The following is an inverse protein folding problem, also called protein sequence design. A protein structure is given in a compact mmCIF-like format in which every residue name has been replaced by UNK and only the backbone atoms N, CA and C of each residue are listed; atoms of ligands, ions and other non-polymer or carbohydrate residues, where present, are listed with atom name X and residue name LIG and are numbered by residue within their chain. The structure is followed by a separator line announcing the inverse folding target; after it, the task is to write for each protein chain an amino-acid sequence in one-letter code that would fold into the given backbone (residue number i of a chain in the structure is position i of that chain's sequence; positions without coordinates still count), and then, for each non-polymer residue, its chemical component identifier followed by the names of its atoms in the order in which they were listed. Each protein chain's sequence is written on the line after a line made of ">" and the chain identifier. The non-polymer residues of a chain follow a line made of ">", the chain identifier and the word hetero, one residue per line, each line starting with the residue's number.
data_IF_811028108941
#
_entry.id   IF_811028108941
#
_cell.length_a   1.000
_cell.length_b   1.000
_cell.length_c   1.000
_cell.angle_alpha   90.00
_cell.angle_beta   90.00
_cell.angle_gamma   90.00
#
_symmetry.space_group_name_H-M   'P 1'
#
loop_
_entity.id
_entity.type
_entity.pdbx_description
1 polymer ?
#
# COMPACT_ATOMS: atom_id res chain seq x y z
N UNK A 1 2.75 50.84 -25.13
CA UNK A 1 2.88 49.36 -25.25
C UNK A 1 1.82 48.77 -23.88
N UNK A 2 0.54 48.20 -24.28
CA UNK A 2 -0.77 47.89 -23.69
C UNK A 2 -0.37 46.34 -23.47
N UNK A 3 -1.37 46.10 -22.18
CA UNK A 3 -2.14 44.70 -21.44
C UNK A 3 -0.64 44.66 -20.85
N UNK A 4 -0.52 44.53 -18.94
CA UNK A 4 -1.95 44.66 -18.17
C UNK A 4 -2.92 43.20 -17.87
N UNK A 5 -2.63 42.31 -17.15
CA UNK A 5 -2.91 41.11 -15.93
C UNK A 5 -4.04 40.59 -16.27
N UNK A 6 -3.78 39.29 -16.74
CA UNK A 6 -5.43 38.39 -16.84
C UNK A 6 -5.10 37.92 -15.03
N UNK A 7 -6.21 38.87 -14.72
CA UNK A 7 -6.74 38.15 -13.33
C UNK A 7 -7.34 37.54 -12.94
N UNK A 8 -7.64 35.97 -13.57
CA UNK A 8 -8.53 35.09 -13.28
C UNK A 8 -9.25 34.31 -12.04
N UNK A 9 -10.10 34.81 -11.83
CA UNK A 9 -10.83 34.62 -10.57
C UNK A 9 -11.65 33.67 -11.33
N UNK A 10 -11.23 32.43 -10.35
CA UNK A 10 -11.99 31.23 -10.45
C UNK A 10 -12.87 31.04 -9.43
N UNK A 11 -14.04 31.58 -9.57
CA UNK A 11 -15.31 31.64 -8.81
C UNK A 11 -16.03 30.12 -8.69
N UNK A 12 -15.89 29.89 -6.65
CA UNK A 12 -16.81 28.80 -6.34
C UNK A 12 -17.77 28.62 -6.70
N UNK A 13 -18.15 27.37 -7.23
CA UNK A 13 -19.50 27.08 -7.37
C UNK A 13 -20.23 26.03 -6.06
N UNK A 14 -20.22 26.43 -5.03
CA UNK A 14 -21.44 25.77 -4.14
C UNK A 14 -22.89 25.55 -4.97
N UNK A 15 -22.90 23.63 -4.77
CA UNK A 15 -24.62 23.49 -5.15
C UNK A 15 -24.64 22.88 -3.68
N UNK A 16 -25.29 23.10 -3.13
CA UNK A 16 -26.15 22.77 -1.69
C UNK A 16 -27.46 21.82 -2.42
N UNK A 17 -27.00 20.73 -2.29
CA UNK A 17 -28.42 19.60 -2.11
C UNK A 17 -28.52 19.39 -0.98
N UNK A 18 -30.00 20.11 -0.88
CA UNK A 18 -31.35 20.10 0.47
C UNK A 18 -31.72 18.33 0.25
N UNK A 19 -31.90 17.84 1.31
CA UNK A 19 -32.42 16.89 1.06
C UNK A 19 -34.30 17.36 1.62
N UNK A 20 -34.99 17.17 0.79
CA UNK A 20 -36.25 17.49 1.09
C UNK A 20 -36.89 16.28 1.68
N UNK A 21 -37.49 15.50 3.28
CA UNK A 21 -38.69 14.89 3.51
C UNK A 21 -39.77 14.74 3.24
N UNK A 22 -40.25 13.64 2.79
CA UNK A 22 -41.66 13.30 3.02
C UNK A 22 -41.80 11.82 2.84
N UNK A 23 -42.99 11.22 4.04
CA UNK A 23 -43.78 11.67 4.59
C UNK A 23 -44.72 10.49 4.23
N UNK A 24 -45.25 9.91 5.06
CA UNK A 24 -46.67 9.11 5.69
C UNK A 24 -46.98 8.39 4.25
N UNK A 25 -47.15 7.07 4.49
CA UNK A 25 -48.25 6.12 3.83
C UNK A 25 -48.45 4.82 4.18
N UNK A 26 -49.54 4.48 4.98
CA UNK A 26 -50.14 3.27 5.68
C UNK A 26 -51.07 2.39 4.18
N UNK A 27 -50.83 1.43 4.74
CA UNK A 27 -51.59 0.09 4.07
C UNK A 27 -51.38 -0.86 3.64
N UNK A 28 -51.96 -1.73 4.50
CA UNK A 28 -51.71 -3.39 4.37
C UNK A 28 -52.05 -4.12 3.29
N UNK A 29 -51.66 -5.55 3.59
CA UNK A 29 -52.53 -6.63 3.58
C UNK A 29 -51.73 -8.05 3.67
N UNK A 30 -52.06 -8.81 4.65
CA UNK A 30 -52.24 -10.26 4.99
C UNK A 30 -51.64 -11.50 3.40
N UNK A 31 -50.15 -11.93 3.54
CA UNK A 31 -49.82 -13.49 2.76
C UNK A 31 -49.04 -14.31 3.86
N UNK A 32 -50.13 -14.80 4.37
CA UNK A 32 -49.01 -16.00 5.23
C UNK A 32 -48.78 -16.94 4.31
N UNK A 33 -47.55 -17.69 4.26
CA UNK A 33 -46.67 -18.47 3.86
C UNK A 33 -45.89 -18.85 4.33
N UNK A 34 -45.89 -20.11 5.34
CA UNK A 34 -45.00 -20.85 6.02
C UNK A 34 -43.71 -21.19 5.42
N UNK A 35 -42.75 -20.63 4.92
CA UNK A 35 -41.73 -21.36 4.54
C UNK A 35 -40.92 -21.52 6.02
N UNK A 36 -40.30 -22.10 5.88
CA UNK A 36 -39.39 -23.33 7.16
C UNK A 36 -37.98 -21.62 8.10
N UNK A 37 -38.14 -21.39 8.60
CA UNK A 37 -36.64 -20.38 9.27
C UNK A 37 -35.25 -21.09 8.64
N UNK A 38 -34.98 -20.99 7.24
CA UNK A 38 -33.57 -21.73 6.89
C UNK A 38 -33.21 -20.43 8.27
N UNK A 39 -32.25 -21.26 9.41
CA UNK A 39 -31.36 -19.75 9.98
C UNK A 39 -30.44 -19.41 9.08
N UNK A 40 -30.77 -17.89 7.93
CA UNK A 40 -29.64 -17.19 7.42
C UNK A 40 -29.22 -16.81 9.23
N UNK A 41 -27.70 -17.43 9.71
CA UNK A 41 -26.94 -16.69 10.17
C UNK A 41 -26.74 -15.77 9.81
N UNK A 42 -27.25 -14.26 10.55
CA UNK A 42 -27.42 -13.18 10.59
C UNK A 42 -25.76 -12.84 10.57
N UNK A 43 -24.76 -12.56 9.56
CA UNK A 43 -23.49 -11.87 9.63
C UNK A 43 -23.79 -10.72 10.00
N UNK A 44 -23.22 -10.63 11.26
CA UNK A 44 -23.17 -9.41 11.99
C UNK A 44 -22.94 -7.98 11.01
N UNK A 45 -23.47 -6.96 10.72
CA UNK A 45 -23.84 -5.76 10.12
C UNK A 45 -21.96 -5.35 9.69
N UNK A 46 -21.27 -5.39 11.16
CA UNK A 46 -19.62 -5.75 11.22
C UNK A 46 -19.13 -5.97 10.01
N UNK A 47 -19.41 -7.51 9.57
CA UNK A 47 -18.71 -8.17 8.69
C UNK A 47 -19.16 -8.10 7.05
N UNK A 48 -19.99 -7.17 6.81
CA UNK A 48 -20.83 -7.09 5.47
C UNK A 48 -19.44 -6.67 4.43
N UNK A 49 -19.66 -6.85 3.19
CA UNK A 49 -18.42 -6.60 2.27
C UNK A 49 -17.96 -5.14 2.46
N UNK A 50 -19.13 -3.99 2.22
CA UNK A 50 -18.79 -2.42 1.95
C UNK A 50 -18.10 -2.45 3.70
N UNK A 51 -18.59 -2.68 4.66
CA UNK A 51 -18.30 -2.31 5.72
C UNK A 51 -16.73 -2.91 6.08
N UNK A 52 -15.91 -4.00 5.77
CA UNK A 52 -14.95 -4.34 5.23
C UNK A 52 -13.83 -3.91 4.49
N UNK A 53 -14.13 -3.47 3.26
CA UNK A 53 -13.86 -2.66 1.86
C UNK A 53 -13.53 -1.31 2.33
N UNK A 54 -14.51 -0.74 3.00
CA UNK A 54 -14.18 1.27 3.73
C UNK A 54 -13.46 0.92 4.51
N UNK A 55 -13.30 -0.43 5.35
CA UNK A 55 -12.33 -0.24 6.60
C UNK A 55 -10.49 -0.26 6.17
N UNK A 56 -11.18 -1.24 4.96
CA UNK A 56 -9.59 -1.33 3.94
C UNK A 56 -9.30 -0.04 3.09
N UNK A 57 -9.39 0.36 2.26
CA UNK A 57 -9.67 1.81 2.21
C UNK A 57 -9.55 2.68 3.68
N UNK A 58 -9.98 3.09 4.29
CA UNK A 58 -9.72 3.90 5.47
C UNK A 58 -8.45 3.60 5.83
N UNK A 59 -7.79 2.15 6.00
CA UNK A 59 -6.17 1.93 6.93
C UNK A 59 -5.54 1.82 5.59
N UNK A 60 -5.68 2.00 4.00
CA UNK A 60 -4.88 2.40 3.43
C UNK A 60 -4.38 3.51 3.40
N UNK A 61 -5.51 4.86 3.62
CA UNK A 61 -5.25 6.27 3.24
C UNK A 61 -4.57 6.64 5.02
N UNK A 62 -4.92 6.15 6.07
CA UNK A 62 -4.14 6.32 7.06
C UNK A 62 -2.68 5.60 7.00
N UNK A 63 -2.31 4.59 6.70
CA UNK A 63 -0.89 4.11 6.05
C UNK A 63 -0.17 5.37 5.15
N UNK A 64 -0.81 6.19 4.21
CA UNK A 64 -0.12 6.70 3.44
C UNK A 64 -0.18 7.92 3.81
N UNK A 65 -0.88 8.38 4.75
CA UNK A 65 -1.08 9.38 5.81
C UNK A 65 -0.09 9.95 6.55
N UNK A 66 0.21 8.64 7.21
CA UNK A 66 1.11 8.37 8.03
C UNK A 66 2.93 8.71 7.40
N UNK A 67 2.79 8.26 6.35
CA UNK A 67 4.01 8.05 6.07
C UNK A 67 4.76 9.44 5.44
N UNK A 68 3.58 10.01 4.77
CA UNK A 68 3.81 11.70 4.33
C UNK A 68 4.25 12.55 5.31
N UNK A 69 3.18 12.23 6.82
CA UNK A 69 3.75 13.01 7.80
C UNK A 69 5.42 12.63 8.18
N UNK A 70 5.94 11.39 8.61
CA UNK A 70 7.18 11.10 8.30
C UNK A 70 8.22 12.05 7.50
N UNK A 71 7.75 11.59 6.24
CA UNK A 71 8.04 12.64 5.13
C UNK A 71 8.52 13.76 5.65
N UNK A 72 7.53 14.88 5.82
CA UNK A 72 7.54 15.89 6.99
C UNK A 72 8.40 16.41 7.82
N UNK A 73 8.41 15.10 8.49
CA UNK A 73 9.47 14.97 10.21
C UNK A 73 10.70 15.35 9.60
N UNK A 74 11.16 14.18 8.57
CA UNK A 74 12.18 13.93 8.01
C UNK A 74 12.59 15.15 7.32
N UNK A 75 12.01 16.38 6.64
CA UNK A 75 12.25 17.50 6.19
C UNK A 75 12.54 18.28 7.31
N UNK A 76 12.16 18.46 8.12
CA UNK A 76 11.91 19.56 9.58
C UNK A 76 13.18 19.15 10.18
N UNK A 77 13.25 17.76 10.40
CA UNK A 77 14.86 17.15 11.03
C UNK A 77 16.18 17.90 10.26
N UNK A 78 15.71 17.96 8.85
CA UNK A 78 17.07 17.98 8.26
C UNK A 78 17.64 19.73 8.05
N UNK A 79 16.37 20.86 8.48
CA UNK A 79 16.47 21.52 8.54
C UNK A 79 16.87 22.51 9.89
N UNK A 80 15.88 21.51 10.78
CA UNK A 80 16.34 21.82 12.69
C UNK A 80 17.98 22.18 12.88
N UNK A 81 18.42 22.70 13.46
CA UNK A 81 19.88 23.19 13.98
C UNK A 81 19.92 22.43 15.45
N UNK A 82 18.58 22.86 16.46
CA UNK A 82 18.72 22.88 17.27
C UNK A 82 18.50 21.05 18.08
N UNK A 83 19.55 20.19 18.89
CA UNK A 83 19.27 18.96 18.99
C UNK A 83 18.53 18.65 20.20
N UNK A 84 17.90 19.50 20.82
CA UNK A 84 16.59 19.04 21.77
C UNK A 84 15.46 18.75 20.59
N UNK A 85 15.19 19.63 19.56
CA UNK A 85 14.03 19.59 18.76
C UNK A 85 13.90 18.47 17.50
N UNK A 86 15.40 18.33 17.51
CA UNK A 86 15.95 16.99 16.87
C UNK A 86 15.34 15.51 17.07
N UNK A 87 15.93 15.59 18.56
CA UNK A 87 15.46 14.36 19.14
C UNK A 87 13.77 14.32 19.70
N UNK A 88 13.10 15.19 19.69
CA UNK A 88 11.67 14.79 20.09
C UNK A 88 11.07 15.13 18.35
N UNK A 89 11.36 15.53 17.78
CA UNK A 89 11.20 14.89 15.75
C UNK A 89 11.37 13.70 16.23
N UNK A 90 12.59 12.60 16.17
CA UNK A 90 12.92 11.64 16.40
C UNK A 90 11.78 10.23 17.26
N UNK A 91 11.22 11.25 18.12
CA UNK A 91 10.41 10.64 18.94
C UNK A 91 9.19 10.39 18.43
N UNK A 92 8.94 11.82 18.10
CA UNK A 92 7.53 11.67 16.78
C UNK A 92 7.75 10.57 15.80
N UNK A 93 8.84 10.00 15.09
CA UNK A 93 9.00 9.72 14.04
C UNK A 93 8.88 7.81 14.51
N UNK A 94 9.22 7.76 15.23
CA UNK A 94 9.47 6.39 16.20
C UNK A 94 7.79 5.70 16.50
N UNK A 95 7.10 6.76 16.97
CA UNK A 95 6.36 6.78 17.57
C UNK A 95 4.86 6.70 16.66
N UNK A 96 4.32 6.98 15.24
CA UNK A 96 4.09 7.56 13.60
C UNK A 96 4.61 5.89 13.28
N UNK A 97 5.58 5.36 12.89
CA UNK A 97 6.28 4.26 12.70
C UNK A 97 5.70 3.06 13.12
N UNK A 98 5.91 2.93 14.43
CA UNK A 98 4.73 2.19 15.37
C UNK A 98 3.00 1.90 15.01
N UNK A 99 3.13 3.14 14.96
CA UNK A 99 1.29 2.93 14.54
C UNK A 99 1.35 2.50 13.19
N UNK A 100 1.85 3.23 12.52
CA UNK A 100 1.84 2.50 10.78
C UNK A 100 2.21 0.58 11.35
N UNK A 101 2.77 0.67 11.54
CA UNK A 101 3.19 -0.97 11.87
C UNK A 101 1.68 -1.90 12.57
N UNK A 102 1.15 -0.91 12.59
CA UNK A 102 -0.16 -1.67 13.71
C UNK A 102 -1.06 -1.32 12.44
N UNK A 103 -1.33 -0.90 11.76
CA UNK A 103 -2.48 -0.17 10.92
C UNK A 103 -2.11 -1.11 9.36
N UNK A 104 -1.09 -1.44 9.11
CA UNK A 104 -0.77 -2.40 8.47
C UNK A 104 -0.89 -3.99 9.00
N UNK A 105 -0.61 -4.07 9.86
CA UNK A 105 -1.49 -6.10 10.37
C UNK A 105 -2.30 -5.79 10.04
N UNK A 106 -3.68 -4.85 10.74
CA UNK A 106 -4.71 -4.65 10.59
C UNK A 106 -5.06 -4.68 9.26
N UNK A 107 -4.56 -3.51 8.20
CA UNK A 107 -4.79 -3.84 6.99
C UNK A 107 -4.68 -5.39 6.41
N UNK A 108 -3.78 -6.17 6.66
CA UNK A 108 -3.20 -7.16 6.30
C UNK A 108 -4.28 -8.14 6.50
N UNK A 109 -4.92 -8.51 7.95
CA UNK A 109 -6.16 -8.56 7.99
C UNK A 109 -7.52 -8.70 7.50
N UNK A 110 -7.40 -7.34 7.05
CA UNK A 110 -9.12 -6.98 6.72
C UNK A 110 -9.07 -7.77 5.15
N UNK A 111 -7.25 -7.26 4.22
CA UNK A 111 -7.22 -7.71 3.06
C UNK A 111 -7.79 -9.30 3.12
N UNK A 112 -7.03 -9.81 3.93
CA UNK A 112 -7.35 -11.24 3.71
C UNK A 112 -8.77 -11.83 3.83
N UNK A 113 -9.34 -11.20 4.90
CA UNK A 113 -10.68 -11.19 5.07
C UNK A 113 -11.73 -11.05 4.00
N UNK A 114 -11.63 -9.78 2.86
CA UNK A 114 -11.87 -9.98 1.37
C UNK A 114 -11.90 -10.90 0.47
N UNK A 115 -10.50 -11.26 0.71
CA UNK A 115 -9.80 -12.31 -0.41
C UNK A 115 -10.36 -13.47 -0.10
N UNK A 116 -10.87 -14.18 0.87
CA UNK A 116 -10.76 -15.48 1.47
C UNK A 116 -12.51 -15.64 1.50
N UNK A 117 -13.02 -14.73 2.09
CA UNK A 117 -14.63 -14.78 2.58
C UNK A 117 -15.57 -14.26 1.11
N UNK A 118 -15.28 -13.30 0.21
CA UNK A 118 -15.81 -12.45 -0.72
C UNK A 118 -14.88 -13.19 -1.88
N UNK A 119 -14.56 -14.33 -2.38
CA UNK A 119 -14.10 -14.43 -3.64
C UNK A 119 -15.03 -13.65 -5.20
N UNK A 120 -16.08 -13.72 -4.74
CA UNK A 120 -16.97 -13.44 -5.57
C UNK A 120 -17.05 -12.08 -6.18
N UNK A 121 -17.10 -11.59 -5.26
CA UNK A 121 -17.14 -9.91 -5.52
C UNK A 121 -15.50 -9.50 -5.57
N UNK A 122 -14.32 -10.00 -5.49
CA UNK A 122 -13.29 -9.89 -6.10
C UNK A 122 -13.18 -10.25 -7.72
N UNK A 123 -13.38 -10.92 -7.98
CA UNK A 123 -13.72 -11.37 -10.09
C UNK A 123 -14.50 -9.87 -10.42
N UNK A 124 -15.39 -9.30 -9.50
CA UNK A 124 -16.01 -8.00 -10.31
C UNK A 124 -15.35 -6.85 -10.21
N UNK A 125 -14.85 -6.81 -9.23
CA UNK A 125 -14.06 -5.91 -9.41
C UNK A 125 -12.71 -5.84 -9.56
N UNK A 126 -11.88 -5.42 -10.40
CA UNK A 126 -10.22 -5.66 -10.63
C UNK A 126 -9.66 -5.90 -9.41
N UNK A 127 -8.60 -6.93 -8.56
CA UNK A 127 -7.92 -6.69 -7.46
C UNK A 127 -6.99 -5.62 -7.53
N UNK A 128 -7.45 -4.69 -6.96
CA UNK A 128 -6.40 -3.50 -6.64
C UNK A 128 -5.55 -3.38 -5.47
N UNK A 129 -5.89 -4.60 -4.30
CA UNK A 129 -5.54 -4.72 -3.17
C UNK A 129 -4.05 -5.18 -3.00
N UNK A 130 -3.51 -4.01 -3.37
CA UNK A 130 -1.73 -4.80 -3.70
C UNK A 130 -1.32 -4.69 -1.94
N UNK A 131 -0.20 -5.47 -1.91
CA UNK A 131 0.48 -5.60 -0.36
C UNK A 131 1.20 -4.21 0.05
N UNK A 132 0.92 -3.61 0.67
CA UNK A 132 1.91 -2.32 1.23
C UNK A 132 2.47 -2.95 1.56
N UNK A 133 4.00 -2.45 1.64
CA UNK A 133 4.93 -2.69 2.45
C UNK A 133 5.82 -2.05 3.32
N UNK A 134 5.61 -1.91 4.38
CA UNK A 134 6.39 -0.95 5.56
C UNK A 134 7.69 -0.56 5.07
N UNK A 135 7.98 0.18 4.22
CA UNK A 135 9.95 0.83 4.12
C UNK A 135 10.61 1.55 5.81
N UNK A 136 11.42 0.76 6.22
CA UNK A 136 12.42 1.36 7.26
C UNK A 136 12.75 2.98 7.19
N UNK A 137 12.13 3.75 8.66
CA UNK A 137 12.58 4.68 8.65
C UNK A 137 13.70 5.18 8.14
N UNK A 138 14.61 4.37 8.16
CA UNK A 138 16.25 4.64 7.33
C UNK A 138 15.97 4.85 5.73
N UNK A 139 15.62 3.81 5.49
CA UNK A 139 15.29 3.66 3.72
C UNK A 139 14.19 5.11 3.29
N UNK A 140 13.36 5.52 4.81
CA UNK A 140 12.52 6.51 3.98
C UNK A 140 13.58 7.82 3.82
N UNK A 141 14.56 7.92 4.74
CA UNK A 141 15.61 9.30 4.78
C UNK A 141 16.30 8.71 3.88
N UNK A 142 16.81 8.00 3.32
CA UNK A 142 17.90 7.43 2.53
C UNK A 142 16.80 7.94 1.20
N UNK A 143 15.58 7.49 1.01
CA UNK A 143 14.94 8.27 -0.61
C UNK A 143 14.83 9.62 -1.07
N UNK A 144 14.74 10.48 0.52
CA UNK A 144 14.67 11.65 0.62
C UNK A 144 16.11 12.56 0.75
N UNK A 145 17.79 11.74 0.79
CA UNK A 145 19.22 12.32 0.84
C UNK A 145 19.04 12.66 -0.58
N UNK A 146 19.77 13.86 -0.38
CA UNK A 146 20.70 14.42 -1.49
C UNK A 146 21.70 13.57 -2.07
N UNK A 147 22.07 12.67 -1.83
CA UNK A 147 23.08 11.45 -2.56
C UNK A 147 21.79 10.53 -3.46
N UNK A 148 20.74 10.46 -3.04
CA UNK A 148 19.75 9.76 -3.65
C UNK A 148 19.25 10.63 -4.78
N UNK A 149 18.78 11.78 -4.46
CA UNK A 149 18.10 12.93 -5.95
C UNK A 149 19.68 12.92 -6.79
N UNK A 150 20.54 13.18 -6.69
CA UNK A 150 21.78 13.32 -7.08
C UNK A 150 21.93 12.02 -7.83
N UNK A 151 22.04 10.77 -7.69
CA UNK A 151 21.81 9.20 -8.02
C UNK A 151 20.70 9.01 -9.21
N UNK A 152 19.67 9.48 -8.92
CA UNK A 152 18.38 9.44 -9.86
C UNK A 152 18.77 10.36 -10.74
N UNK A 153 18.93 11.84 -11.00
CA UNK A 153 19.27 12.51 -12.04
C UNK A 153 20.21 12.16 -12.81
N UNK A 154 21.85 11.96 -12.46
CA UNK A 154 22.75 10.70 -13.07
C UNK A 154 22.44 9.29 -13.52
N UNK A 155 21.02 8.93 -13.29
CA UNK A 155 20.44 8.11 -13.88
C UNK A 155 19.80 8.22 -14.84
N UNK A 156 18.66 9.21 -15.29
CA UNK A 156 18.28 9.63 -15.93
C UNK A 156 18.83 10.88 -17.20
N UNK A 157 19.84 11.16 -16.91
CA UNK A 157 21.21 11.60 -17.69
C UNK A 157 21.42 10.55 -18.34
N UNK A 158 22.25 9.36 -17.81
CA UNK A 158 22.80 8.31 -18.39
C UNK A 158 21.59 7.29 -19.54
N UNK A 159 20.44 8.05 -18.79
CA UNK A 159 19.45 7.64 -19.77
C UNK A 159 19.08 8.06 -21.16
N UNK A 160 19.40 9.06 -21.41
CA UNK A 160 18.46 10.16 -22.46
C UNK A 160 20.01 10.70 -23.06
N UNK A 161 21.28 10.65 -22.69
CA UNK A 161 22.04 10.89 -23.21
C UNK A 161 23.39 9.76 -23.21
N UNK A 162 23.25 8.52 -22.40
CA UNK A 162 24.53 7.90 -22.55
C UNK A 162 23.79 7.07 -23.74
N UNK A 163 24.59 7.07 -24.80
CA UNK A 163 24.97 6.24 -26.00
C UNK A 163 24.55 4.83 -25.34
N UNK A 164 23.60 3.82 -25.63
CA UNK A 164 23.53 2.29 -25.28
C UNK A 164 25.19 1.74 -26.47
N UNK A 165 25.95 2.11 -25.34
CA UNK A 165 27.35 1.14 -25.75
C UNK A 165 26.73 -0.22 -25.58
N UNK A 166 27.27 -0.97 -26.89
CA UNK A 166 27.39 -2.17 -26.39
C UNK A 166 27.70 -2.84 -25.83
N UNK A 167 26.84 -3.70 -24.59
CA UNK A 167 27.53 -4.42 -23.49
C UNK A 167 28.32 -5.63 -24.28
N UNK A 168 29.59 -5.35 -24.32
CA UNK A 168 30.43 -6.55 -25.42
C UNK A 168 31.84 -6.31 -24.55
N UNK A 169 31.62 -6.71 -23.45
CA UNK A 169 32.68 -7.17 -22.60
C UNK A 169 32.00 -7.97 -21.38
N UNK A 170 31.09 -8.82 -21.37
CA UNK A 170 31.24 -10.05 -20.36
C UNK A 170 31.82 -10.85 -21.08
N UNK A 171 33.12 -10.93 -20.83
CA UNK A 171 34.09 -12.27 -21.19
C UNK A 171 33.11 -13.66 -20.85
N UNK A 172 32.78 -14.41 -21.95
CA UNK A 172 32.70 -15.71 -21.71
C UNK A 172 33.82 -15.91 -21.42
N UNK A 173 33.60 -16.90 -19.99
CA UNK A 173 35.41 -17.95 -19.47
C UNK A 173 34.53 -19.19 -19.56
N UNK A 174 34.26 -19.51 -20.63
CA UNK A 174 33.95 -21.02 -20.33
C UNK A 174 35.05 -21.75 -20.80
N UNK A 175 35.76 -22.14 -19.91
CA UNK A 175 36.76 -23.19 -19.72
C UNK A 175 36.49 -24.53 -19.01
N UNK A 176 36.73 -24.98 -19.18
CA UNK A 176 36.46 -27.26 -18.88
C UNK A 176 36.23 -27.13 -17.18
N UNK A 177 35.71 -28.33 -17.11
CA UNK A 177 35.86 -29.40 -16.38
C UNK A 177 37.08 -29.30 -15.00
N UNK A 178 36.79 -29.83 -14.05
CA UNK A 178 35.63 -30.81 -13.24
C UNK A 178 36.53 -30.52 -11.39
N UNK A 179 35.54 -31.66 -10.66
CA UNK A 179 34.62 -32.48 -10.39
C UNK A 179 33.74 -32.16 -9.29
N UNK A 180 32.28 -32.80 -9.46
CA UNK A 180 31.77 -32.90 -8.77
C UNK A 180 31.49 -33.37 -6.84
N UNK A 181 31.78 -32.27 -6.07
CA UNK A 181 31.48 -33.55 -4.82
C UNK A 181 29.51 -33.76 -4.63
N UNK A 182 30.21 -35.06 -4.19
CA UNK A 182 28.95 -36.09 -3.66
C UNK A 182 27.75 -35.45 -3.13
N UNK A 183 26.56 -35.08 -3.29
CA UNK A 183 25.35 -34.62 -2.89
C UNK A 183 25.45 -35.29 -1.58
N UNK A 184 24.74 -34.98 -0.53
CA UNK A 184 24.21 -35.72 0.71
C UNK A 184 23.12 -35.89 -0.05
N UNK A 185 22.78 -37.37 0.47
CA UNK A 185 21.31 -37.76 0.38
C UNK A 185 20.74 -37.05 0.58
N UNK A 186 19.05 -36.34 0.25
CA UNK A 186 18.38 -35.97 0.62
C UNK A 186 17.53 -36.93 1.14
N UNK A 187 16.63 -36.40 2.43
CA UNK A 187 15.69 -37.34 3.47
C UNK A 187 14.33 -37.86 2.79
N UNK A 188 14.43 -38.22 0.97
CA UNK A 188 13.68 -38.54 0.86
C UNK A 188 14.38 -39.91 -0.16
N UNK A 189 15.49 -40.53 -0.05
CA UNK A 189 16.24 -41.18 -0.84
C UNK A 189 16.42 -42.62 -0.03
N UNK A 190 15.79 -43.31 -0.61
CA UNK A 190 15.56 -45.28 0.59
C UNK A 190 17.15 -45.05 0.12
N UNK A 191 17.79 -46.11 0.89
CA UNK A 191 19.05 -46.19 1.16
C UNK A 191 18.95 -47.85 0.74
N UNK A 192 19.34 -48.18 -0.15
CA UNK A 192 19.42 -49.69 -0.54
C UNK A 192 21.13 -50.72 -0.07
N UNK A 193 21.02 -50.89 0.80
CA UNK A 193 22.25 -52.14 2.04
C UNK A 193 22.36 -52.94 1.09
N UNK A 194 23.53 -53.14 0.45
CA UNK A 194 23.63 -54.47 -0.07
C UNK A 194 24.13 -56.05 0.73
N UNK A 195 24.27 -57.02 0.45
CA UNK A 195 24.29 -57.74 1.51
C UNK A 195 25.78 -58.21 1.36
#
# INVERSE_FOLDING_TARGET
>A
MYSLALKTVLSVMLSSVALASGGGGHGGAEGGGEAKPEKKEIKSAEDSFSVVQSRVQGLEAKVHSGQEEIQKLITEKQHTKDPEKVNEIIRQMLTLHKELEKNLKEYDQQRSLLKYRYPEKAASEKREYERIELKSIEDMESQMSIGSSVNRTMKKVRMQYGNPEPESKKVESHSKTAPSKPSQPGLTDPVILKK
#
